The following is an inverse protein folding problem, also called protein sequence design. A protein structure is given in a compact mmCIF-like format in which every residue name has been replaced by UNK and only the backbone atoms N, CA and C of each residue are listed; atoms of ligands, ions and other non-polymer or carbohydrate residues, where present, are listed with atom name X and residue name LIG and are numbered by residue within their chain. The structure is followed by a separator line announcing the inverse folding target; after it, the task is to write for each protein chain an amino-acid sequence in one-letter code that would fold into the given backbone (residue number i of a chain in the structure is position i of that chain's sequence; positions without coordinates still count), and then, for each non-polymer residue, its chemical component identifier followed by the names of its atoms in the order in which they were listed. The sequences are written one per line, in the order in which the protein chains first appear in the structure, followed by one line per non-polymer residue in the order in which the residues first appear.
data_IF_832840719379
#
_entry.id   IF_832840719379
#
_cell.length_a   1.000
_cell.length_b   1.000
_cell.length_c   1.000
_cell.angle_alpha   90.00
_cell.angle_beta   90.00
_cell.angle_gamma   90.00
#
_symmetry.space_group_name_H-M   'P 1'
#
loop_
_entity.id
_entity.type
_entity.pdbx_description
1 polymer ?
#
# COMPACT_ATOMS: atom_id res chain seq x y z
N UNK A 1 -10.25 13.84 0.95
CA UNK A 1 -9.50 13.68 0.25
C UNK A 1 -9.71 12.35 -0.75
N UNK A 2 -8.34 12.05 -1.36
CA UNK A 2 -8.97 10.94 -2.86
C UNK A 2 -8.55 9.71 -2.42
N UNK A 3 -9.34 8.42 -3.12
CA UNK A 3 -9.40 6.91 -2.56
C UNK A 3 -7.69 6.79 -2.51
N UNK A 4 -6.98 7.40 -3.66
CA UNK A 4 -5.29 7.27 -3.74
C UNK A 4 -4.94 7.68 -2.49
N UNK A 5 -5.17 8.36 -2.06
CA UNK A 5 -4.53 9.26 -0.87
C UNK A 5 -5.08 8.93 0.25
N UNK A 6 -6.11 8.26 0.36
CA UNK A 6 -5.80 7.28 2.05
C UNK A 6 -5.48 6.05 1.39
N UNK A 7 -5.31 5.38 0.15
CA UNK A 7 -4.49 3.79 0.43
C UNK A 7 -3.37 4.25 0.75
N UNK A 8 -2.79 5.46 -0.16
CA UNK A 8 -1.18 6.07 0.61
C UNK A 8 -1.11 5.54 1.48
N UNK A 9 -1.97 6.51 2.40
CA UNK A 9 -1.46 6.53 3.80
C UNK A 9 -1.69 5.21 4.88
N UNK A 10 -2.56 4.52 4.45
CA UNK A 10 -2.88 2.98 4.73
C UNK A 10 -1.92 2.20 4.40
N UNK A 11 -1.13 2.08 3.30
CA UNK A 11 -0.17 1.26 3.32
C UNK A 11 1.09 1.90 3.62
N UNK A 12 1.57 3.39 4.32
CA UNK A 12 2.71 3.63 4.90
C UNK A 12 2.51 3.26 6.40
N UNK A 13 0.98 3.15 7.11
CA UNK A 13 0.88 2.88 8.23
C UNK A 13 0.92 1.63 8.46
N UNK A 14 0.54 0.69 7.84
CA UNK A 14 0.80 -1.17 8.12
C UNK A 14 2.24 -1.15 7.69
N UNK A 15 3.53 -0.25 6.68
CA UNK A 15 4.65 -0.71 6.32
C UNK A 15 5.23 -0.42 8.33
N UNK A 16 4.68 1.10 8.23
CA UNK A 16 4.90 1.50 9.63
C UNK A 16 5.01 0.58 10.54
N UNK A 17 3.82 -0.18 11.29
CA UNK A 17 3.65 -1.17 12.14
C UNK A 17 4.83 -2.39 12.10
N UNK A 18 5.00 -2.65 10.96
CA UNK A 18 6.65 -3.78 10.95
C UNK A 18 7.72 -2.63 10.91
N UNK A 19 8.01 -1.51 10.97
CA UNK A 19 9.17 -0.93 11.09
C UNK A 19 9.88 -1.24 9.63
N UNK A 20 8.92 -1.30 8.73
CA UNK A 20 10.01 -1.65 7.11
C UNK A 20 10.19 0.03 6.80
N UNK A 21 11.26 -0.42 6.12
CA UNK A 21 10.96 1.31 4.70
C UNK A 21 10.31 1.00 3.64
N UNK A 22 10.28 1.76 2.58
CA UNK A 22 9.79 2.06 1.43
C UNK A 22 10.32 0.53 0.58
N UNK A 23 11.80 0.28 0.97
CA UNK A 23 12.56 -0.78 0.68
C UNK A 23 12.27 -2.09 0.50
N UNK A 24 11.80 -1.98 1.75
CA UNK A 24 11.61 -3.49 2.72
C UNK A 24 10.22 -3.85 1.68
N UNK A 25 9.52 -2.94 2.17
CA UNK A 25 7.98 -3.61 1.55
C UNK A 25 8.37 -3.61 -0.05
N UNK A 26 9.06 -2.72 -0.85
CA UNK A 26 9.21 -2.77 -2.59
C UNK A 26 9.55 -4.79 -2.90
N UNK A 27 10.80 -4.63 -1.91
CA UNK A 27 11.42 -5.98 -2.30
C UNK A 27 10.23 -7.51 -1.63
N UNK A 28 9.86 -7.10 -0.97
CA UNK A 28 8.91 -8.09 -0.02
C UNK A 28 7.55 -8.39 -1.31
N UNK A 29 7.10 -7.11 -1.77
CA UNK A 29 6.16 -7.18 -2.57
C UNK A 29 6.53 -7.68 -4.20
N UNK A 30 7.78 -8.00 -4.16
CA UNK A 30 7.99 -7.71 -5.43
C UNK A 30 7.84 -6.10 -6.43
N UNK A 31 7.69 -5.28 -6.14
CA UNK A 31 7.53 -3.94 -6.81
C UNK A 31 8.59 -2.48 -6.84
N UNK A 32 8.73 -2.03 -7.74
CA UNK A 32 9.31 -1.05 -8.01
C UNK A 32 9.50 -0.31 -6.59
N UNK A 33 10.52 0.07 -5.80
CA UNK A 33 10.22 1.16 -4.88
C UNK A 33 9.86 2.38 -4.64
N UNK A 34 10.55 2.78 -6.88
CA UNK A 34 9.67 4.63 -6.84
C UNK A 34 7.81 4.27 -7.14
N UNK A 35 7.64 2.86 -7.35
CA UNK A 35 5.74 2.95 -7.41
C UNK A 35 5.66 3.01 -6.27
N UNK A 36 6.10 2.27 -5.19
CA UNK A 36 5.54 2.04 -3.64
C UNK A 36 5.49 3.53 -2.73
N UNK A 37 6.47 4.41 -3.68
CA UNK A 37 6.80 5.65 -3.24
C UNK A 37 5.36 6.50 -3.67
N UNK A 38 4.98 6.26 -4.99
CA UNK A 38 4.34 6.92 -5.39
C UNK A 38 3.12 6.66 -5.06
N UNK A 39 2.85 5.44 -4.70
CA UNK A 39 1.66 4.92 -3.99
C UNK A 39 1.04 5.75 -2.60
N UNK A 40 2.23 5.92 -1.95
CA UNK A 40 2.16 6.31 -0.78
C UNK A 40 1.86 7.65 -0.68
N UNK A 41 2.20 8.34 -2.13
CA UNK A 41 1.85 10.13 -2.03
C UNK A 41 0.66 9.92 -2.65
N UNK A 42 0.00 9.05 -3.04
CA UNK A 42 -1.69 8.85 -4.03
C UNK A 42 -1.76 9.31 -5.10
N UNK A 43 -0.26 8.90 -5.95
CA UNK A 43 -0.18 9.58 -7.14
C UNK A 43 -0.21 8.30 -8.19
N UNK A 44 -0.64 7.00 -7.60
CA UNK A 44 -0.92 6.02 -8.36
C UNK A 44 -2.53 5.08 -8.37
N UNK A 45 -2.78 4.98 -9.64
CA UNK A 45 -4.65 3.73 -9.35
C UNK A 45 -3.76 2.53 -9.58
N UNK A 46 -3.54 1.84 -8.58
CA UNK A 46 -3.09 0.00 -8.49
C UNK A 46 -3.83 -0.55 -9.18
N UNK A 47 -3.71 -1.59 -9.89
CA UNK A 47 -4.42 -2.80 -9.89
C UNK A 47 -5.03 -3.46 -9.12
N UNK A 48 -5.50 -4.04 -9.25
CA UNK A 48 -6.41 -5.47 -7.83
C UNK A 48 -5.11 -6.27 -8.02
N UNK A 49 -4.14 -6.06 -8.54
CA UNK A 49 -3.67 -7.69 -8.87
C UNK A 49 -2.51 -7.10 -7.95
N UNK A 50 -1.74 -6.01 -7.94
CA UNK A 50 -0.79 -4.48 -7.50
C UNK A 50 -1.18 -4.45 -6.03
N UNK A 51 -2.45 -4.54 -5.21
CA UNK A 51 -2.98 -4.73 -4.21
C UNK A 51 -2.60 -6.11 -3.79
N UNK A 52 -3.09 -6.47 -4.12
CA UNK A 52 -2.96 -8.21 -3.62
C UNK A 52 -1.59 -8.43 -3.37
N UNK A 53 -0.52 -8.25 -4.08
CA UNK A 53 0.97 -8.25 -3.67
C UNK A 53 1.28 -7.86 -2.75
N UNK A 54 0.96 -6.20 -2.45
CA UNK A 54 1.57 -5.66 -1.27
C UNK A 54 0.71 -6.40 -0.07
N UNK A 55 -0.75 -7.02 0.15
CA UNK A 55 -1.38 -7.48 1.25
C UNK A 55 -0.61 -8.90 1.90
N UNK A 56 -0.08 -9.46 0.07
CA UNK A 56 0.72 -10.69 0.82
C UNK A 56 1.38 -10.36 1.59
N UNK A 57 2.55 -9.27 0.88
CA UNK A 57 3.78 -8.80 1.53
C UNK A 57 3.38 -8.77 3.02
N UNK A 58 2.57 -7.56 3.61
CA UNK A 58 2.29 -7.13 4.63
C UNK A 58 1.29 -8.74 5.38
N UNK A 59 1.26 -9.92 5.04
CA UNK A 59 0.77 -10.58 5.64
C UNK A 59 -0.78 -10.56 6.11
N UNK A 60 -1.45 -10.11 5.20
CA UNK A 60 -2.82 -9.24 5.56
C UNK A 60 -3.87 -9.55 4.70
N UNK A 61 -4.73 -9.49 4.79
CA UNK A 61 -6.02 -9.80 3.89
C UNK A 61 -6.37 -8.41 3.21
N UNK A 62 -7.18 -8.24 1.94
CA UNK A 62 -7.58 -7.09 0.92
C UNK A 62 -8.00 -6.26 1.68
N UNK A 63 -9.46 -7.00 2.75
CA UNK A 63 -10.40 -5.99 3.37
C UNK A 63 -9.34 -5.55 4.36
N UNK A 64 -8.41 -6.13 5.25
CA UNK A 64 -7.91 -5.44 6.00
C UNK A 64 -6.66 -4.25 5.06
N UNK A 65 -6.01 -4.55 4.13
CA UNK A 65 -5.72 -3.29 2.99
C UNK A 65 -6.32 -2.32 3.43
N UNK A 66 -7.90 -2.34 3.12
CA UNK A 66 -8.44 -1.31 2.27
C UNK A 66 -9.32 -0.91 3.46
N UNK A 67 -9.01 -1.25 4.64
CA UNK A 67 -9.86 -0.72 6.21
C UNK A 67 -10.13 0.69 5.78
N UNK A 68 -11.13 0.92 5.94
CA UNK A 68 -11.08 2.58 6.58
C UNK A 68 -11.23 3.63 5.10
N UNK A 69 -11.02 2.82 3.85
CA UNK A 69 -10.96 3.54 2.61
C UNK A 69 -12.62 3.82 2.35
N UNK A 70 -12.70 4.93 1.94
CA UNK A 70 -13.80 5.39 1.54
C UNK A 70 -14.03 6.51 0.81
N UNK A 71 -15.04 6.63 -0.11
CA UNK A 71 -15.22 7.83 -1.31
C UNK A 71 -16.63 8.51 -0.72
N UNK A 72 -16.63 8.43 0.32
CA UNK A 72 -17.50 9.67 0.46
C UNK A 72 -16.83 11.29 0.83
#
# INVERSE_FOLDING_TARGET
MTVEKQLGMRIRYLRSQKKWSQEDLALEADINKNYISDLERGNRNPTLRVLERIAVALNITLEELLKGIDSF
#
